data_IF_374665362870
#
_entry.id   IF_374665362870
#
_cell.length_a   1.000
_cell.length_b   1.000
_cell.length_c   1.000
_cell.angle_alpha   90.00
_cell.angle_beta   90.00
_cell.angle_gamma   90.00
#
_symmetry.space_group_name_H-M   'P 1'
#
loop_
_entity.id
_entity.type
_entity.pdbx_description
1 polymer ?
#
# COMPACT_ATOMS: atom_id res chain seq x y z
N UNK A 1 6.42 14.44 -0.17
CA UNK A 1 5.58 13.61 -0.58
C UNK A 1 5.37 13.15 -2.21
N UNK A 2 6.33 11.96 -2.56
CA UNK A 2 5.40 11.70 -3.93
C UNK A 2 4.23 11.69 -4.01
N UNK A 3 3.14 11.98 -4.58
CA UNK A 3 1.65 11.65 -4.38
C UNK A 3 1.38 10.48 -5.20
N UNK A 4 -0.06 9.44 -4.86
CA UNK A 4 -0.27 8.57 -5.89
C UNK A 4 0.01 8.57 -7.13
N UNK A 5 -0.36 9.98 -7.85
CA UNK A 5 -0.65 10.20 -8.68
C UNK A 5 0.88 10.45 -9.88
N UNK A 6 1.82 11.17 -9.31
CA UNK A 6 3.31 11.39 -9.36
C UNK A 6 3.50 10.04 -10.04
N UNK A 7 3.94 8.70 -8.99
CA UNK A 7 4.22 7.65 -9.31
C UNK A 7 3.29 6.66 -10.39
N UNK A 8 1.65 7.02 -10.85
CA UNK A 8 1.50 6.42 -11.58
C UNK A 8 1.52 7.30 -12.90
N UNK A 9 1.94 8.71 -12.93
CA UNK A 9 2.47 9.45 -14.02
C UNK A 9 3.84 8.83 -14.79
N UNK A 10 4.88 8.83 -13.52
CA UNK A 10 6.23 8.27 -14.21
C UNK A 10 5.96 6.32 -14.62
N UNK A 11 4.90 5.89 -14.16
CA UNK A 11 5.14 4.38 -14.21
C UNK A 11 4.27 4.45 -15.92
N UNK A 12 3.32 5.59 -16.02
CA UNK A 12 2.51 5.40 -17.39
C UNK A 12 4.00 6.05 -18.72
N UNK A 13 4.38 6.94 -18.36
CA UNK A 13 5.72 7.29 -18.95
C UNK A 13 6.19 6.10 -19.67
N UNK A 14 7.07 5.36 -18.88
CA UNK A 14 7.77 3.85 -18.80
C UNK A 14 6.92 3.04 -19.82
N UNK A 15 5.85 3.04 -19.82
CA UNK A 15 4.64 1.95 -20.75
C UNK A 15 4.52 2.19 -21.53
N UNK A 16 4.85 3.39 -21.99
CA UNK A 16 4.25 4.37 -23.33
C UNK A 16 3.10 4.78 -23.34
N UNK A 17 2.66 5.68 -22.60
CA UNK A 17 1.41 6.20 -21.99
C UNK A 17 0.37 5.75 -21.89
N UNK A 18 -0.05 4.14 -20.85
CA UNK A 18 -0.99 3.79 -20.62
C UNK A 18 -1.76 4.37 -19.32
N UNK A 19 -2.98 4.53 -19.58
CA UNK A 19 -3.78 4.82 -19.00
C UNK A 19 -4.09 3.89 -17.91
N UNK A 20 -3.83 4.48 -16.63
CA UNK A 20 -4.12 3.61 -15.39
C UNK A 20 -5.88 3.57 -14.44
N UNK A 21 -6.51 2.97 -14.53
CA UNK A 21 -7.63 2.93 -13.39
C UNK A 21 -7.50 3.20 -12.46
N UNK A 22 -6.34 2.97 -11.56
CA UNK A 22 -6.16 2.93 -10.41
C UNK A 22 -5.45 2.02 -9.80
N UNK A 23 -5.23 2.27 -8.71
CA UNK A 23 -4.26 1.06 -7.64
C UNK A 23 -4.79 0.48 -6.99
N UNK A 24 -4.42 -1.12 -6.89
CA UNK A 24 -5.05 -2.54 -6.55
C UNK A 24 -4.51 -2.72 -5.12
N UNK A 25 -2.98 -2.81 -5.31
CA UNK A 25 -2.68 -3.05 -3.66
C UNK A 25 -1.33 -1.98 -3.86
N UNK A 26 -0.61 -1.63 -2.71
CA UNK A 26 0.35 -1.32 -2.63
C UNK A 26 1.02 -1.82 -1.17
N UNK A 27 2.60 -2.40 -1.35
CA UNK A 27 3.03 -3.31 -0.42
C UNK A 27 4.16 -2.92 0.09
N UNK A 28 4.53 -2.58 1.23
CA UNK A 28 5.69 -1.95 2.00
C UNK A 28 7.18 -2.92 1.80
N UNK A 29 7.91 -2.50 1.36
CA UNK A 29 9.57 -3.09 1.11
C UNK A 29 10.11 -2.62 2.51
N UNK A 30 10.00 -3.73 4.26
CA UNK A 30 10.69 -3.34 5.34
C UNK A 30 12.49 -3.10 5.34
N UNK A 31 12.64 -2.26 6.04
CA UNK A 31 14.21 -2.64 6.54
C UNK A 31 14.31 -3.97 7.27
N UNK A 32 15.27 -4.60 7.18
CA UNK A 32 15.53 -5.85 8.06
C UNK A 32 14.28 -6.83 8.26
N UNK A 33 12.87 -6.36 7.46
CA UNK A 33 11.73 -7.20 7.80
C UNK A 33 10.73 -6.87 9.14
N UNK A 34 11.40 -5.54 9.89
CA UNK A 34 10.76 -5.11 10.99
C UNK A 34 10.98 -3.97 10.87
N UNK A 35 9.95 -3.20 11.66
CA UNK A 35 9.91 -1.32 11.36
C UNK A 35 9.15 -0.67 12.55
N UNK A 36 9.38 0.19 13.07
CA UNK A 36 9.01 0.75 14.18
C UNK A 36 8.57 2.37 13.20
N UNK A 37 9.12 2.87 12.75
CA UNK A 37 8.62 4.59 12.38
C UNK A 37 8.70 4.29 10.68
N UNK A 38 8.16 5.40 10.15
CA UNK A 38 8.04 5.14 8.65
C UNK A 38 9.30 5.30 8.30
N UNK A 39 11.25 5.46 8.30
CA UNK A 39 11.85 5.72 7.79
C UNK A 39 12.15 4.07 7.94
N UNK A 40 11.89 3.03 8.51
CA UNK A 40 12.12 1.80 8.10
C UNK A 40 10.64 1.58 7.21
N UNK A 41 10.76 1.56 6.35
CA UNK A 41 9.91 1.78 4.90
C UNK A 41 11.00 2.37 3.84
N UNK A 42 11.38 1.45 2.75
CA UNK A 42 12.51 1.24 2.05
C UNK A 42 11.54 1.91 0.36
N UNK A 43 10.37 1.49 0.52
CA UNK A 43 10.01 1.19 -0.72
C UNK A 43 8.51 0.53 -0.91
N UNK A 44 7.99 0.52 -1.68
CA UNK A 44 6.55 -0.04 -2.10
C UNK A 44 6.88 -1.36 -3.04
N UNK A 45 5.92 -1.99 -3.27
CA UNK A 45 4.99 -2.87 -4.46
C UNK A 45 4.33 -2.61 -4.51
N UNK A 46 4.02 -2.09 -6.10
CA UNK A 46 2.80 -1.54 -6.21
C UNK A 46 1.56 -2.20 -7.48
N UNK A 47 0.72 -2.60 -7.37
CA UNK A 47 -0.08 -3.24 -8.44
C UNK A 47 -1.06 -2.24 -9.18
N UNK A 48 -1.01 -2.08 -10.30
CA UNK A 48 -2.07 -0.96 -10.60
C UNK A 48 -2.69 -1.84 -12.12
N UNK A 49 -3.90 -1.39 -12.16
CA UNK A 49 -4.96 -1.59 -13.56
C UNK A 49 -5.13 -0.70 -14.49
N UNK A 50 -4.62 -0.89 -15.54
CA UNK A 50 -4.98 -0.20 -16.62
C UNK A 50 -6.23 -0.06 -17.21
N UNK A 51 -6.82 1.20 -17.58
CA UNK A 51 -8.33 0.74 -18.58
C UNK A 51 -9.00 -0.66 -19.36
N UNK A 52 -8.09 -0.84 -20.04
CA UNK A 52 -7.89 -2.31 -20.56
C UNK A 52 -7.99 -3.69 -19.70
N UNK A 53 -7.66 -3.34 -18.58
CA UNK A 53 -8.26 -4.21 -17.71
C UNK A 53 -6.89 -5.28 -17.53
N UNK A 54 -5.58 -4.50 -17.74
CA UNK A 54 -4.54 -5.53 -17.72
C UNK A 54 -3.85 -4.50 -16.53
N UNK A 55 -2.99 -5.60 -15.74
CA UNK A 55 -2.19 -5.21 -14.34
C UNK A 55 -0.23 -5.59 -14.32
N UNK A 56 -0.27 -4.35 -13.81
CA UNK A 56 1.07 -4.03 -14.17
C UNK A 56 1.73 -4.09 -12.15
N UNK A 57 3.15 -4.64 -11.85
CA UNK A 57 3.45 -4.65 -11.12
C UNK A 57 4.89 -4.04 -11.49
N UNK A 58 5.22 -3.14 -10.40
CA UNK A 58 6.23 -2.46 -10.37
C UNK A 58 6.98 -2.33 -8.71
N UNK A 59 8.12 -1.92 -8.51
CA UNK A 59 9.02 -1.17 -7.52
C UNK A 59 9.06 0.04 -7.04
N UNK A 60 8.87 0.74 -6.16
CA UNK A 60 9.03 2.03 -6.02
C UNK A 60 9.79 2.51 -5.10
N UNK A 61 10.68 3.05 -4.76
CA UNK A 61 11.63 3.56 -3.51
C UNK A 61 11.03 4.95 -2.85
N UNK A 62 10.85 4.24 -1.48
CA UNK A 62 10.70 5.74 -0.26
C UNK A 62 11.52 6.56 -0.38
N UNK A 63 11.44 7.76 -0.46
CA UNK A 63 11.97 9.43 -0.41
C UNK A 63 12.29 8.99 1.08
N UNK A 64 13.95 9.60 1.18
CA UNK A 64 15.27 10.00 0.22
C UNK A 64 15.61 9.08 -0.69
N UNK A 65 15.49 7.77 -0.99
CA UNK A 65 15.90 6.79 -1.84
C UNK A 65 15.14 7.35 -3.11
N UNK A 66 15.87 7.02 -4.57
CA UNK A 66 15.21 7.49 -5.68
C UNK A 66 15.48 6.21 -6.65
N UNK A 67 14.23 5.43 -7.05
CA UNK A 67 14.41 4.24 -8.14
C UNK A 67 12.98 3.83 -7.94
N UNK A 68 12.43 3.54 -9.58
CA UNK A 68 11.34 2.81 -9.78
C UNK A 68 12.11 2.09 -11.02
N UNK A 69 11.35 0.33 -10.63
CA UNK A 69 11.66 -0.51 -11.49
C UNK A 69 11.16 -0.56 -12.60
N UNK A 70 11.13 -1.16 -13.77
CA UNK A 70 10.33 -1.34 -14.85
C UNK A 70 8.78 -2.07 -14.37
N UNK A 71 7.89 -1.47 -15.20
CA UNK A 71 6.71 -2.07 -14.90
C UNK A 71 6.45 -2.96 -15.64
N UNK A 72 5.97 -4.08 -15.08
CA UNK A 72 5.65 -5.35 -15.66
C UNK A 72 4.40 -6.01 -15.94
N UNK A 73 3.55 -6.89 -16.89
CA UNK A 73 2.48 -7.29 -17.08
C UNK A 73 2.23 -8.30 -16.29
N UNK A 74 1.25 -8.73 -15.02
CA UNK A 74 1.15 -9.21 -13.92
C UNK A 74 -0.51 -10.28 -14.48
N UNK A 75 -0.47 -11.66 -13.96
CA UNK A 75 -2.15 -11.59 -13.68
C UNK A 75 -2.87 -10.73 -12.53
N UNK A 76 -4.18 -9.82 -13.08
CA UNK A 76 -4.77 -9.18 -12.03
C UNK A 76 -5.24 -9.72 -10.97
N UNK A 77 -5.30 -9.61 -9.13
CA UNK A 77 -5.75 -9.66 -8.22
C UNK A 77 -7.03 -10.27 -8.28
N UNK A 78 -7.54 -11.17 -8.39
CA UNK A 78 -8.71 -11.61 -7.80
C UNK A 78 -9.66 -10.91 -7.04
N UNK A 79 -10.89 -10.23 -7.16
CA UNK A 79 -11.58 -9.62 -6.32
C UNK A 79 -11.10 -8.18 -5.71
N UNK A 80 -9.91 -7.46 -6.27
CA UNK A 80 -9.39 -6.25 -5.46
C UNK A 80 -10.22 -5.46 -6.42
N UNK A 81 -10.42 -3.95 -6.27
CA UNK A 81 -10.96 -3.23 -6.32
C UNK A 81 -9.91 -1.86 -6.51
N UNK A 82 -9.70 -1.42 -7.76
CA UNK A 82 -8.96 -0.15 -7.76
C UNK A 82 -9.47 0.73 -7.16
N UNK A 83 -8.63 1.88 -6.32
CA UNK A 83 -8.72 3.22 -5.82
C UNK A 83 -7.30 4.51 -6.69
N UNK A 84 -8.33 5.33 -6.75
CA UNK A 84 -7.36 6.53 -6.94
C UNK A 84 -6.77 7.01 -6.03
N UNK A 85 -7.43 7.54 -4.80
CA UNK A 85 -7.10 8.14 -3.66
C UNK A 85 -7.62 7.90 -2.45
N UNK A 86 -6.88 8.06 -1.39
CA UNK A 86 -6.90 7.76 0.43
C UNK A 86 -6.31 8.77 1.12
N UNK A 87 -7.15 9.21 2.46
CA UNK A 87 -6.57 10.11 3.02
C UNK A 87 -5.60 9.81 3.88
N UNK A 88 -5.31 8.57 4.66
CA UNK A 88 -4.27 8.31 5.59
C UNK A 88 -3.25 8.16 4.92
N UNK A 89 -2.35 8.76 4.74
CA UNK A 89 -0.61 8.07 4.47
C UNK A 89 -0.39 7.21 5.20
N UNK A 90 0.66 6.40 5.14
CA UNK A 90 1.21 5.53 5.53
C UNK A 90 2.01 5.83 6.86
N UNK A 91 2.49 7.32 6.67
CA UNK A 91 3.08 7.55 7.89
C UNK A 91 2.13 7.87 9.07
N UNK A 92 0.99 8.44 8.98
CA UNK A 92 -0.44 8.62 9.33
C UNK A 92 -0.55 7.08 10.07
N UNK A 93 -0.82 6.55 9.00
CA UNK A 93 -1.14 4.46 9.50
C UNK A 93 0.18 4.33 10.70
N UNK A 94 1.32 4.68 10.64
CA UNK A 94 2.27 3.86 11.72
C UNK A 94 1.56 4.82 12.74
N UNK A 95 1.73 6.06 12.63
CA UNK A 95 1.89 6.87 13.75
C UNK A 95 0.44 6.24 15.24
N UNK A 96 -0.54 6.23 13.87
CA UNK A 96 -2.09 5.08 14.34
C UNK A 96 -1.73 4.03 14.90
N UNK A 97 -1.01 3.20 14.10
CA UNK A 97 -0.66 1.80 15.17
C UNK A 97 0.19 1.83 16.53
N UNK A 98 1.09 2.49 16.40
CA UNK A 98 2.38 3.58 17.69
C UNK A 98 1.45 3.70 18.65
N UNK A 99 -0.03 4.03 18.77
CA UNK A 99 -0.76 4.75 19.61
C UNK A 99 -1.62 3.55 19.94
N UNK A 100 -1.59 2.55 18.96
CA UNK A 100 -2.47 1.19 19.80
C UNK A 100 -1.60 0.19 20.59
N UNK A 101 -2.23 -0.56 21.68
CA UNK A 101 -1.74 -1.82 22.43
C UNK A 101 -1.74 -2.68 21.86
N UNK A 102 -1.48 -2.94 20.62
CA UNK A 102 -1.80 -4.18 19.67
C UNK A 102 -0.33 -4.25 19.31
N UNK A 103 0.59 -4.42 19.48
CA UNK A 103 2.28 -5.01 19.15
C UNK A 103 2.87 -4.13 19.56
N UNK A 104 4.52 -4.34 18.72
CA UNK A 104 5.54 -3.84 19.23
C UNK A 104 6.18 -3.54 17.96
N UNK A 105 6.45 -4.10 16.97
CA UNK A 105 7.14 -3.72 15.15
C UNK A 105 6.53 -3.83 14.62
N UNK A 106 6.03 -3.60 13.18
CA UNK A 106 5.41 -4.09 11.88
C UNK A 106 6.38 -5.10 10.75
N UNK A 107 6.07 -6.00 10.93
CA UNK A 107 6.69 -6.92 10.06
C UNK A 107 5.94 -6.66 8.73
N UNK A 108 4.74 -6.66 8.37
CA UNK A 108 4.21 -6.58 7.07
C UNK A 108 2.75 -4.91 7.05
N UNK A 109 2.72 -4.29 6.01
CA UNK A 109 1.76 -2.98 5.79
C UNK A 109 1.39 -3.44 4.27
N UNK A 110 0.36 -3.59 4.62
CA UNK A 110 -0.29 -3.98 2.67
C UNK A 110 -1.43 -2.52 2.52
N UNK A 111 -1.51 -1.78 1.63
CA UNK A 111 -3.08 -0.43 1.44
C UNK A 111 -3.77 -1.42 0.14
N UNK A 112 -4.82 -2.03 0.55
CA UNK A 112 -6.09 -2.68 -0.77
C UNK A 112 -7.28 -2.54 -0.22
N UNK A 113 -8.17 -2.23 -1.03
CA UNK A 113 -9.56 -2.88 -0.69
C UNK A 113 -9.80 -4.28 -0.31
N UNK A 114 -10.27 -4.31 1.13
CA UNK A 114 -10.88 -5.81 1.82
C UNK A 114 -11.51 -6.51 0.68
N UNK A 115 -11.39 -7.52 0.77
CA UNK A 115 -12.57 -8.70 -0.06
C UNK A 115 -13.63 -8.86 0.39
N UNK A 116 -13.96 -8.13 1.68
CA UNK A 116 -15.31 -8.09 2.09
C UNK A 116 -16.55 -7.20 1.50
N UNK A 117 -17.68 -7.15 1.22
CA UNK A 117 -18.60 -6.14 0.55
C UNK A 117 -19.05 -5.26 1.93
N UNK A 118 -18.61 -5.99 2.84
CA UNK A 118 -19.49 -4.24 3.72
C UNK A 118 -18.60 -3.53 3.97
N UNK A 119 -17.13 -3.17 3.50
CA UNK A 119 -16.42 -2.58 3.04
C UNK A 119 -16.53 -1.17 2.32
N UNK A 120 -16.47 0.00 2.76
CA UNK A 120 -16.63 1.28 2.47
C UNK A 120 -15.57 2.33 2.07
N UNK A 121 -14.27 1.95 2.62
CA UNK A 121 -12.90 1.87 2.31
C UNK A 121 -11.97 0.87 1.96
N UNK A 122 -10.88 1.45 1.14
CA UNK A 122 -9.32 0.80 1.12
C UNK A 122 -8.68 0.56 2.72
N UNK A 123 -8.31 -0.17 2.75
CA UNK A 123 -7.54 -0.11 4.51
C UNK A 123 -6.27 -0.21 4.41
N UNK A 124 -5.37 0.04 5.41
CA UNK A 124 -4.09 -0.28 5.68
C UNK A 124 -3.91 -1.47 6.16
N UNK A 125 -3.74 -2.72 5.97
CA UNK A 125 -3.64 -3.86 6.93
C UNK A 125 -1.61 -3.91 7.26
N UNK A 126 -1.65 -4.29 8.39
CA UNK A 126 -0.75 -4.36 8.71
C UNK A 126 -0.14 -5.78 9.99
N UNK A 127 0.90 -6.55 9.86
CA UNK A 127 0.94 -7.56 10.68
C UNK A 127 2.02 -7.41 11.24
N UNK A 128 2.21 -7.56 12.84
CA UNK A 128 2.71 -7.43 13.75
C UNK A 128 4.08 -8.80 14.16
N UNK A 129 5.10 -8.54 14.71
CA UNK A 129 5.75 -9.49 15.38
C UNK A 129 5.47 -10.41 15.50
N UNK A 130 4.53 -9.89 17.02
CA UNK A 130 3.81 -10.14 17.41
C UNK A 130 2.15 -11.66 17.11
N UNK A 131 2.43 -11.66 15.76
CA UNK A 131 1.14 -12.25 14.88
C UNK A 131 -0.28 -11.60 14.75
N UNK A 132 -0.32 -10.40 15.57
CA UNK A 132 -1.53 -9.49 15.14
C UNK A 132 -1.78 -9.19 14.41
N UNK A 133 -2.83 -8.97 13.65
CA UNK A 133 -3.76 -8.40 12.21
C UNK A 133 -4.14 -7.45 12.58
N UNK A 134 -3.73 -5.94 12.11
CA UNK A 134 -4.37 -4.41 12.52
C UNK A 134 -4.62 -3.94 10.63
N UNK A 135 -6.27 -3.50 10.94
CA UNK A 135 -6.46 -2.73 9.64
C UNK A 135 -6.55 -1.01 10.24
N UNK A 136 -5.97 -0.19 9.69
CA UNK A 136 -6.69 0.82 9.87
C UNK A 136 -7.59 1.52 8.36
N UNK A 137 -8.22 2.23 8.54
CA UNK A 137 -9.17 3.08 7.19
C UNK A 137 -8.23 3.84 7.06
N UNK A 138 -8.28 3.66 5.74
CA UNK A 138 -7.49 4.61 4.79
C UNK A 138 -7.91 6.00 4.33
N UNK A 139 -9.43 6.32 4.59
CA UNK A 139 -10.22 7.75 4.56
C UNK A 139 -10.23 8.20 6.01
N UNK A 140 -10.81 6.82 6.93
CA UNK A 140 -11.79 7.25 8.11
C UNK A 140 -10.31 7.03 9.44
N UNK A 141 -9.18 6.51 9.28
CA UNK A 141 -8.31 6.49 9.77
C UNK A 141 -8.79 5.45 11.14
N UNK A 142 -10.06 4.97 11.23
CA UNK A 142 -10.40 4.22 12.45
C UNK A 142 -9.53 2.56 12.30
N UNK A 143 -8.54 2.23 13.60
CA UNK A 143 -8.04 1.01 14.02
C UNK A 143 -8.98 -0.12 14.27
N UNK A 144 -8.35 -1.13 13.83
CA UNK A 144 -9.11 -2.42 14.34
C UNK A 144 -7.74 -3.49 14.49
N UNK A 145 -7.90 -4.20 15.57
CA UNK A 145 -6.83 -5.17 16.00
C UNK A 145 -7.38 -6.61 16.38
N UNK A 146 -7.20 -7.64 15.64
CA UNK A 146 -7.42 -8.41 15.75
C UNK A 146 -5.87 -9.33 16.51
N UNK A 147 -6.38 -9.89 17.89
CA UNK A 147 -5.12 -10.14 18.66
C UNK A 147 -5.15 -11.93 18.30
N UNK A 148 -4.31 -12.42 18.06
CA UNK A 148 -4.30 -14.34 17.62
C UNK A 148 -4.27 -14.73 19.37
#
# INVERSE_FOLDING_TARGET
MVSLKDIMDEASAKLGDVKFKGLMLKEARIKNGAGRTPEDVLGWDYIFRTNDGVCYSFYGAQFPLIGLTQAVPILCPLGIQTFDSYEIDFKKAIEILNTMNCGDVFVAMTLSWPLTPECTEPYWHIRTSLGNDISIGANSGKPNCNKI
#
